data_IF_398459002166
#
_entry.id   IF_398459002166
#
_cell.length_a   1.000
_cell.length_b   1.000
_cell.length_c   1.000
_cell.angle_alpha   90.00
_cell.angle_beta   90.00
_cell.angle_gamma   90.00
#
_symmetry.space_group_name_H-M   'P 1'
#
loop_
_entity.id
_entity.type
_entity.pdbx_description
1 polymer ?
#
# COMPACT_ATOMS: atom_id res chain seq x y z
N UNK A 1 15.09 -14.91 14.88
CA UNK A 1 13.50 -14.23 14.80
C UNK A 1 12.54 -14.08 16.17
N UNK A 2 12.22 -13.15 16.38
CA UNK A 2 11.67 -12.53 17.55
C UNK A 2 10.12 -13.22 16.90
N UNK A 3 9.35 -14.05 17.85
CA UNK A 3 7.78 -13.80 17.60
C UNK A 3 7.22 -12.81 18.24
N UNK A 4 6.06 -12.07 17.76
CA UNK A 4 6.11 -10.90 19.00
C UNK A 4 4.45 -11.65 18.95
N UNK A 5 3.67 -11.27 20.08
CA UNK A 5 2.43 -12.01 20.37
C UNK A 5 1.68 -10.66 20.71
N UNK A 6 0.62 -10.48 20.11
CA UNK A 6 -0.55 -9.80 20.34
C UNK A 6 -2.28 -9.90 20.29
N UNK A 7 -2.75 -9.43 21.56
CA UNK A 7 -4.70 -9.54 20.77
C UNK A 7 -5.22 -8.57 19.97
N UNK A 8 -5.75 -9.46 19.26
CA UNK A 8 -6.40 -8.57 17.92
C UNK A 8 -7.93 -8.80 18.14
N UNK A 9 -8.79 -7.66 18.10
CA UNK A 9 -10.25 -8.04 18.13
C UNK A 9 -10.64 -8.46 16.75
N UNK A 10 -11.21 -9.82 16.77
CA UNK A 10 -12.28 -10.20 15.59
C UNK A 10 -13.91 -9.71 15.85
N UNK A 11 -14.07 -9.19 14.85
CA UNK A 11 -15.34 -8.28 14.67
C UNK A 11 -16.21 -9.44 13.82
N UNK A 12 -17.21 -10.14 15.06
CA UNK A 12 -18.07 -11.13 14.14
C UNK A 12 -18.72 -10.64 12.97
N UNK A 13 -19.22 -9.35 13.05
CA UNK A 13 -20.31 -8.89 12.00
C UNK A 13 -19.20 -8.17 10.59
N UNK A 14 -18.01 -8.41 11.07
CA UNK A 14 -16.89 -7.41 10.09
C UNK A 14 -16.47 -8.62 8.70
N UNK A 15 -16.01 -7.93 7.97
CA UNK A 15 -15.57 -8.84 6.63
C UNK A 15 -14.41 -10.00 6.84
N UNK A 16 -13.47 -9.75 8.38
CA UNK A 16 -12.26 -11.20 8.29
C UNK A 16 -13.05 -12.31 8.86
N UNK A 17 -14.20 -12.19 9.66
CA UNK A 17 -15.02 -13.11 10.35
C UNK A 17 -15.97 -13.47 9.73
N UNK A 18 -16.66 -12.53 8.42
CA UNK A 18 -17.71 -13.11 7.59
C UNK A 18 -17.07 -13.99 6.30
N UNK A 19 -15.88 -13.55 5.79
CA UNK A 19 -15.72 -13.59 4.63
C UNK A 19 -13.94 -14.86 4.71
N UNK A 20 -13.01 -13.96 5.14
CA UNK A 20 -11.85 -14.08 4.82
C UNK A 20 -11.55 -15.46 6.09
N UNK A 21 -11.81 -15.50 7.04
CA UNK A 21 -11.67 -16.71 8.47
C UNK A 21 -12.28 -17.77 7.96
N UNK A 22 -13.53 -17.59 7.07
CA UNK A 22 -14.36 -19.31 6.81
C UNK A 22 -13.39 -18.92 5.59
N UNK A 23 -13.44 -18.72 4.44
CA UNK A 23 -13.27 -19.88 3.29
C UNK A 23 -11.62 -19.51 3.59
N UNK A 24 -10.55 -19.41 4.42
CA UNK A 24 -9.70 -19.32 4.27
C UNK A 24 -8.34 -20.39 5.48
N UNK A 25 -9.50 -20.05 6.70
CA UNK A 25 -8.60 -20.92 7.68
C UNK A 25 -10.00 -21.42 8.07
N UNK A 26 -11.05 -21.50 8.41
CA UNK A 26 -12.08 -22.95 8.29
C UNK A 26 -13.11 -22.72 9.02
N UNK A 27 -13.17 -21.09 9.95
CA UNK A 27 -13.72 -20.89 11.03
C UNK A 27 -14.73 -19.34 11.07
N UNK A 28 -15.59 -19.57 11.71
CA UNK A 28 -16.04 -18.16 12.07
C UNK A 28 -16.47 -17.57 13.63
N UNK A 29 -16.42 -16.65 14.19
CA UNK A 29 -16.55 -16.86 15.48
C UNK A 29 -18.23 -16.22 15.21
N UNK A 30 -19.17 -16.59 15.99
CA UNK A 30 -20.83 -15.93 16.76
C UNK A 30 -20.79 -14.82 17.36
N UNK A 31 -19.88 -14.53 17.96
CA UNK A 31 -19.79 -13.22 18.86
C UNK A 31 -18.18 -12.31 18.76
N UNK A 32 -18.08 -11.48 18.89
CA UNK A 32 -16.74 -10.48 19.20
C UNK A 32 -15.96 -10.87 20.26
N UNK A 33 -14.75 -11.60 19.61
CA UNK A 33 -13.74 -12.47 19.89
C UNK A 33 -12.45 -11.64 19.78
N UNK A 34 -11.18 -11.65 21.05
CA UNK A 34 -10.17 -12.28 20.62
C UNK A 34 -9.31 -12.43 20.59
N UNK A 35 -8.34 -12.78 19.51
CA UNK A 35 -7.26 -13.98 18.59
C UNK A 35 -6.01 -13.48 19.12
N UNK A 36 -5.66 -14.58 19.56
CA UNK A 36 -3.91 -14.15 19.50
C UNK A 36 -3.05 -14.07 18.43
N UNK A 37 -2.50 -12.85 17.92
CA UNK A 37 -1.85 -12.72 16.73
C UNK A 37 -0.45 -13.26 16.89
N UNK A 38 0.51 -14.39 16.02
CA UNK A 38 1.41 -14.21 16.50
C UNK A 38 2.58 -14.07 15.39
N UNK A 39 3.29 -12.67 15.21
CA UNK A 39 3.58 -11.97 13.63
C UNK A 39 5.44 -13.01 14.06
N UNK A 40 5.63 -12.99 12.44
CA UNK A 40 6.81 -13.53 12.07
C UNK A 40 7.77 -12.74 11.27
N UNK A 41 6.65 -10.99 10.68
CA UNK A 41 7.46 -10.08 9.97
C UNK A 41 6.97 -8.69 10.75
N UNK A 42 8.13 -8.15 11.23
CA UNK A 42 7.45 -6.36 11.20
C UNK A 42 6.67 -5.82 10.82
N UNK A 43 5.66 -5.06 10.82
CA UNK A 43 4.51 -4.56 10.89
C UNK A 43 5.26 -3.78 9.26
N UNK A 44 4.50 -4.16 8.18
CA UNK A 44 4.02 -3.28 6.97
C UNK A 44 3.14 -2.29 6.76
N UNK A 45 3.24 -1.28 6.64
CA UNK A 45 1.93 -0.46 6.21
C UNK A 45 1.21 -0.79 4.94
N UNK A 46 0.36 -0.67 4.85
CA UNK A 46 -0.38 -0.97 3.66
C UNK A 46 -0.52 0.20 2.40
N UNK A 47 0.11 -0.02 1.13
CA UNK A 47 0.42 1.18 0.55
C UNK A 47 -0.69 2.37 0.08
N UNK A 48 -1.86 1.98 0.35
CA UNK A 48 -2.69 2.93 -0.10
C UNK A 48 -3.83 3.30 1.53
N UNK A 49 -3.55 2.88 2.72
CA UNK A 49 -4.15 2.53 4.11
C UNK A 49 -2.91 2.66 5.05
N UNK A 50 -2.17 3.48 4.89
CA UNK A 50 -0.77 3.34 5.92
C UNK A 50 -1.45 3.23 7.56
N UNK A 51 -2.75 3.88 7.86
CA UNK A 51 -2.85 3.18 8.95
C UNK A 51 -3.57 1.45 9.42
N UNK A 52 -3.92 0.54 8.47
CA UNK A 52 -3.25 -0.35 8.27
C UNK A 52 -2.36 -1.61 8.22
N UNK A 53 -2.04 -2.18 9.19
CA UNK A 53 -0.52 -2.71 9.44
C UNK A 53 -0.60 -4.36 8.62
N UNK A 54 0.04 -4.78 7.86
CA UNK A 54 0.16 -6.18 7.11
C UNK A 54 1.14 -6.88 8.17
N UNK A 55 1.00 -7.89 8.40
CA UNK A 55 2.04 -8.57 9.32
C UNK A 55 1.88 -10.27 8.66
N UNK A 56 2.81 -10.56 8.48
CA UNK A 56 3.10 -12.15 8.29
C UNK A 56 3.35 -13.11 9.66
N UNK A 57 2.63 -14.06 9.60
CA UNK A 57 2.48 -14.68 11.02
C UNK A 57 1.35 -15.84 11.07
N UNK A 58 1.08 -16.41 12.23
CA UNK A 58 -0.57 -17.20 12.50
C UNK A 58 -1.07 -17.09 13.60
N UNK A 59 -2.44 -17.27 13.74
CA UNK A 59 -3.57 -17.63 14.47
C UNK A 59 -3.44 -18.99 15.23
N UNK A 60 -4.20 -19.24 16.51
CA UNK A 60 -4.82 -20.46 16.14
C UNK A 60 -6.06 -20.28 16.19
N UNK A 61 -6.76 -21.43 15.17
CA UNK A 61 -8.10 -21.45 15.19
C UNK A 61 -8.62 -21.95 16.47
N UNK A 62 -9.70 -20.77 16.60
CA UNK A 62 -10.32 -20.91 17.95
C UNK A 62 -10.84 -22.60 18.24
N UNK A 63 -11.35 -23.18 17.35
CA UNK A 63 -12.18 -24.02 17.12
C UNK A 63 -11.56 -25.91 17.21
N UNK A 64 -10.59 -25.41 16.42
CA UNK A 64 -9.64 -27.04 16.48
C UNK A 64 -8.00 -26.89 17.12
N UNK A 65 -7.55 -25.57 17.43
CA UNK A 65 -6.68 -25.03 18.30
C UNK A 65 -5.29 -25.43 17.08
N UNK A 66 -5.32 -25.52 15.72
CA UNK A 66 -4.50 -25.85 14.81
C UNK A 66 -3.81 -24.32 14.56
N UNK A 67 -2.53 -24.21 14.31
CA UNK A 67 -2.02 -23.01 13.57
C UNK A 67 -2.30 -22.89 12.26
N UNK A 68 -2.79 -21.74 12.22
CA UNK A 68 -3.21 -21.03 11.11
C UNK A 68 -2.42 -19.78 10.42
N UNK A 69 -1.87 -20.63 9.20
CA UNK A 69 -0.48 -19.52 8.88
C UNK A 69 -0.57 -18.46 7.73
N UNK A 70 -0.86 -17.13 8.01
CA UNK A 70 -0.50 -16.20 6.80
C UNK A 70 -0.48 -15.10 7.21
N UNK A 71 -0.84 -13.72 5.99
CA UNK A 71 -0.78 -12.55 5.94
C UNK A 71 -2.26 -12.34 6.83
N UNK A 72 -1.98 -11.52 7.68
CA UNK A 72 -3.10 -10.54 8.40
C UNK A 72 -2.62 -9.22 8.86
N UNK A 73 -4.04 -8.52 8.28
CA UNK A 73 -4.48 -6.82 7.99
C UNK A 73 -4.80 -6.43 9.20
N UNK A 74 -4.45 -5.66 9.81
CA UNK A 74 -4.83 -5.12 11.00
C UNK A 74 -5.06 -3.30 11.24
N UNK A 75 -6.13 -2.73 12.13
CA UNK A 75 -6.32 -1.69 12.13
C UNK A 75 -6.52 -1.43 13.70
N UNK A 76 -5.87 -0.03 13.68
CA UNK A 76 -5.77 0.45 15.26
C UNK A 76 -6.77 1.19 15.25
N UNK A 77 -7.80 0.87 16.25
CA UNK A 77 -8.86 1.60 16.87
C UNK A 77 -9.01 2.03 18.33
N UNK A 78 -8.63 3.20 18.72
CA UNK A 78 -8.48 3.35 19.90
C UNK A 78 -6.85 2.81 20.59
N UNK A 79 -7.60 2.28 21.81
CA UNK A 79 -6.65 1.18 22.30
C UNK A 79 -6.26 -0.11 21.72
N UNK A 80 -7.02 -0.61 21.19
CA UNK A 80 -7.07 -1.58 20.50
C UNK A 80 -6.85 -2.19 18.88
N UNK A 81 -6.13 -3.41 18.81
CA UNK A 81 -5.91 -3.67 17.82
C UNK A 81 -7.42 -4.56 16.69
N UNK A 82 -7.62 -4.33 15.59
CA UNK A 82 -8.80 -5.02 15.04
C UNK A 82 -8.29 -5.95 13.62
N UNK A 83 -9.09 -6.66 13.15
CA UNK A 83 -8.51 -7.65 12.03
C UNK A 83 -10.00 -7.09 11.41
N UNK A 84 -8.83 -6.61 9.89
CA UNK A 84 -9.52 -6.11 8.62
C UNK A 84 -10.03 -7.08 7.87
N UNK A 85 -9.09 -8.03 7.50
CA UNK A 85 -8.60 -8.88 6.24
C UNK A 85 -7.72 -10.14 6.56
N UNK A 86 -7.88 -11.59 6.20
CA UNK A 86 -6.88 -12.45 6.54
C UNK A 86 -6.65 -13.31 5.07
N UNK A 87 -5.27 -13.66 4.79
CA UNK A 87 -5.34 -14.58 3.57
C UNK A 87 -4.08 -15.57 3.89
N UNK A 88 -3.85 -16.59 2.86
CA UNK A 88 -2.69 -17.66 2.83
C UNK A 88 -1.66 -17.23 1.54
N UNK A 89 -2.28 -16.93 0.67
CA UNK A 89 -1.56 -17.01 -0.69
C UNK A 89 -1.77 -15.63 -0.94
N UNK A 90 -0.61 -15.56 -2.81
CA UNK A 90 -0.08 -14.29 -2.70
C UNK A 90 -1.23 -13.39 -2.90
N UNK A 91 -0.97 -11.80 -3.30
CA UNK A 91 -1.51 -10.57 -2.97
C UNK A 91 -2.94 -10.71 -4.00
N UNK A 92 -2.31 -10.67 -5.17
CA UNK A 92 -3.21 -10.29 -6.53
C UNK A 92 -4.29 -10.90 -6.28
N UNK A 93 -4.23 -12.10 -6.63
CA UNK A 93 -5.65 -13.46 -6.97
C UNK A 93 -6.58 -13.13 -6.04
N UNK A 94 -6.01 -12.74 -4.91
CA UNK A 94 -6.61 -12.95 -2.96
C UNK A 94 -7.36 -11.44 -2.97
N UNK A 95 -7.24 -10.29 -3.59
CA UNK A 95 -7.91 -8.79 -3.82
C UNK A 95 -9.02 -8.89 -4.27
N UNK A 96 -8.87 -9.95 -5.80
CA UNK A 96 -10.49 -9.98 -6.23
C UNK A 96 -11.01 -10.85 -5.68
N UNK A 97 -10.49 -12.21 -5.41
CA UNK A 97 -11.32 -13.44 -4.74
C UNK A 97 -12.02 -12.02 -3.61
N UNK A 98 -11.68 -11.35 -2.82
CA UNK A 98 -12.02 -10.76 -1.22
C UNK A 98 -13.20 -10.01 -1.59
N UNK A 99 -12.83 -9.10 -2.62
CA UNK A 99 -14.19 -8.07 -3.33
C UNK A 99 -15.34 -9.03 -3.58
N UNK A 100 -14.86 -10.01 -4.32
CA UNK A 100 -16.50 -10.50 -5.25
C UNK A 100 -16.90 -11.48 -3.79
N UNK A 101 -16.39 -12.08 -3.26
CA UNK A 101 -17.30 -12.52 -1.91
C UNK A 101 -17.63 -12.06 -1.18
N UNK A 102 -17.44 -10.95 -0.91
CA UNK A 102 -17.59 -9.70 0.31
C UNK A 102 -19.39 -9.10 -0.51
N UNK A 103 -19.12 -8.80 -1.61
CA UNK A 103 -19.93 -8.42 -2.51
C UNK A 103 -20.94 -9.58 -2.61
N UNK A 104 -20.77 -10.89 -3.52
CA UNK A 104 -21.76 -12.19 -3.34
C UNK A 104 -22.55 -12.10 -1.92
N UNK A 105 -21.47 -11.96 -0.61
CA UNK A 105 -22.31 -11.90 0.54
C UNK A 105 -23.17 -10.50 0.84
N UNK A 106 -23.05 -9.77 0.52
CA UNK A 106 -24.04 -8.65 0.54
C UNK A 106 -25.35 -9.02 0.29
N UNK A 107 -25.12 -8.98 -1.07
CA UNK A 107 -26.07 -9.33 -2.07
C UNK A 107 -27.03 -10.65 -1.82
N UNK A 108 -26.77 -11.43 -0.43
CA UNK A 108 -27.41 -12.44 0.04
C UNK A 108 -27.20 -13.80 -0.90
N UNK A 109 -26.51 -13.65 -1.95
CA UNK A 109 -26.09 -14.82 -2.89
C UNK A 109 -24.86 -16.01 -1.78
N UNK A 110 -23.89 -15.45 -0.74
CA UNK A 110 -23.35 -16.14 -0.10
C UNK A 110 -23.47 -15.80 1.70
N UNK A 111 -23.15 -16.92 1.98
CA UNK A 111 -23.09 -16.99 3.70
C UNK A 111 -22.05 -17.26 4.05
N UNK A 112 -21.29 -17.11 5.64
CA UNK A 112 -20.25 -17.20 6.17
C UNK A 112 -20.30 -18.85 6.19
N UNK A 113 -21.49 -19.93 6.42
CA UNK A 113 -21.31 -21.06 6.10
C UNK A 113 -21.27 -21.76 4.85
N UNK A 114 -21.62 -21.10 4.37
CA UNK A 114 -21.30 -21.53 2.71
C UNK A 114 -20.17 -21.60 2.85
N UNK A 115 -19.75 -20.16 2.79
CA UNK A 115 -17.86 -20.78 2.64
C UNK A 115 -16.86 -21.34 3.54
N UNK A 116 -17.28 -21.84 5.15
CA UNK A 116 -16.88 -22.61 5.44
C UNK A 116 -17.04 -24.39 5.04
N UNK A 117 -18.05 -24.14 4.21
CA UNK A 117 -18.16 -25.83 2.97
C UNK A 117 -17.01 -25.38 2.13
N UNK A 118 -16.50 -24.36 1.73
CA UNK A 118 -15.47 -24.27 0.20
C UNK A 118 -14.18 -24.05 0.86
N UNK A 119 -13.83 -24.10 2.14
CA UNK A 119 -12.56 -24.11 2.44
C UNK A 119 -12.12 -25.00 2.45
N UNK A 120 -12.46 -26.64 2.55
CA UNK A 120 -11.44 -27.47 2.09
C UNK A 120 -10.86 -27.35 0.58
N UNK A 121 -12.02 -26.82 -0.86
CA UNK A 121 -10.86 -26.28 -2.02
C UNK A 121 -10.55 -25.57 -2.23
N UNK A 122 -10.64 -24.62 -0.90
CA UNK A 122 -9.73 -23.48 -0.65
C UNK A 122 -8.39 -23.80 -0.57
N UNK A 123 -8.01 -24.59 0.63
CA UNK A 123 -6.78 -25.67 0.62
C UNK A 123 -5.79 -26.33 -0.26
N UNK A 124 -7.02 -27.11 -1.24
CA UNK A 124 -6.46 -27.80 -2.35
C UNK A 124 -6.30 -26.86 -3.40
N UNK A 125 -6.13 -25.65 -3.07
CA UNK A 125 -5.83 -24.82 -4.69
C UNK A 125 -6.75 -24.40 -5.64
N UNK A 126 -7.96 -25.21 -5.57
CA UNK A 126 -9.26 -25.53 -6.53
C UNK A 126 -9.82 -24.34 -6.52
N UNK A 127 -10.31 -23.40 -5.99
CA UNK A 127 -11.00 -22.26 -5.06
C UNK A 127 -9.81 -21.26 -5.40
N UNK A 128 -8.94 -20.74 -6.12
CA UNK A 128 -7.82 -20.00 -6.05
C UNK A 128 -8.21 -18.55 -6.51
N UNK A 129 -9.38 -18.55 -7.43
CA UNK A 129 -10.09 -17.37 -8.08
C UNK A 129 -11.16 -17.41 -7.56
N UNK A 130 -11.86 -15.96 -8.48
CA UNK A 130 -13.12 -15.37 -8.74
C UNK A 130 -13.89 -16.17 -9.33
N UNK A 131 -13.57 -16.80 -10.57
CA UNK A 131 -14.26 -17.40 -11.36
C UNK A 131 -14.51 -19.10 -10.97
N UNK A 132 -14.17 -19.37 -9.86
CA UNK A 132 -13.57 -20.78 -9.43
C UNK A 132 -14.78 -20.77 -8.21
N UNK A 133 -15.09 -19.73 -7.14
CA UNK A 133 -16.08 -19.59 -6.92
C UNK A 133 -17.19 -19.09 -7.53
N UNK A 134 -17.53 -18.29 -8.39
CA UNK A 134 -18.91 -18.24 -9.36
C UNK A 134 -19.18 -19.49 -9.95
N UNK A 135 -18.30 -20.22 -10.54
CA UNK A 135 -18.81 -22.01 -10.76
C UNK A 135 -18.85 -22.72 -9.75
N UNK A 136 -18.67 -22.51 -8.71
CA UNK A 136 -19.29 -23.85 -7.16
C UNK A 136 -20.49 -23.22 -7.43
N UNK A 137 -21.09 -21.24 -6.66
CA UNK A 137 -21.64 -21.09 -6.66
C UNK A 137 -22.99 -21.88 -7.79
N UNK A 138 -22.40 -22.15 -9.03
CA UNK A 138 -23.78 -22.25 -10.15
C UNK A 138 -24.15 -23.24 -9.97
N UNK A 139 -23.11 -24.53 -9.64
CA UNK A 139 -23.52 -25.80 -9.72
C UNK A 139 -24.50 -26.14 -8.31
N UNK A 140 -24.52 -25.86 -7.26
CA UNK A 140 -25.31 -25.85 -6.60
C UNK A 140 -26.71 -25.06 -6.37
N UNK A 141 -27.38 -24.91 -8.03
CA UNK A 141 -27.94 -23.76 -7.77
C UNK A 141 -29.34 -23.75 -8.90
N UNK A 142 -29.84 -23.41 -9.09
CA UNK A 142 -31.05 -23.58 -10.16
C UNK A 142 -31.22 -22.20 -11.33
N UNK A 143 -31.15 -22.64 -12.62
CA UNK A 143 -30.26 -21.94 -14.11
C UNK A 143 -30.84 -20.26 -13.74
N UNK A 144 -31.92 -20.27 -13.40
CA UNK A 144 -32.33 -18.88 -13.23
C UNK A 144 -31.76 -18.17 -11.98
N UNK A 145 -31.29 -19.09 -10.83
CA UNK A 145 -29.92 -18.20 -9.82
C UNK A 145 -29.18 -17.97 -10.86
N UNK A 146 -28.56 -18.90 -10.69
CA UNK A 146 -27.14 -19.14 -11.82
C UNK A 146 -26.90 -18.02 -13.10
N UNK A 147 -28.01 -17.64 -13.94
CA UNK A 147 -27.77 -16.35 -14.74
C UNK A 147 -27.97 -15.16 -13.82
N UNK A 148 -28.49 -14.62 -12.59
CA UNK A 148 -28.56 -13.41 -11.95
C UNK A 148 -27.16 -13.63 -11.31
N UNK A 149 -26.77 -15.01 -10.85
CA UNK A 149 -25.29 -14.27 -10.18
C UNK A 149 -24.36 -14.11 -11.28
N UNK A 150 -24.32 -14.76 -12.44
CA UNK A 150 -23.27 -14.39 -13.64
C UNK A 150 -23.03 -13.27 -13.86
N UNK A 151 -24.78 -12.45 -14.22
CA UNK A 151 -24.69 -11.45 -15.03
C UNK A 151 -24.73 -10.14 -13.67
N UNK A 152 -24.32 -10.52 -12.46
CA UNK A 152 -24.18 -9.42 -11.26
C UNK A 152 -22.41 -9.76 -11.13
N UNK A 153 -21.86 -10.55 -11.46
CA UNK A 153 -20.22 -11.01 -11.50
C UNK A 153 -19.83 -10.01 -12.16
N UNK A 154 -20.20 -10.11 -13.63
CA UNK A 154 -20.20 -10.00 -14.87
C UNK A 154 -19.95 -7.88 -14.78
N UNK A 155 -20.81 -7.60 -14.09
CA UNK A 155 -21.00 -6.50 -13.73
C UNK A 155 -19.97 -5.95 -12.93
N UNK A 156 -19.86 -6.68 -11.82
CA UNK A 156 -18.86 -6.07 -10.50
C UNK A 156 -17.37 -6.18 -11.43
N UNK A 157 -16.94 -7.57 -12.49
CA UNK A 157 -15.75 -7.92 -12.78
C UNK A 157 -15.42 -6.32 -13.43
N UNK A 158 -16.61 -5.98 -14.91
CA UNK A 158 -16.68 -4.63 -15.54
C UNK A 158 -16.09 -3.35 -14.72
N UNK A 159 -16.91 -3.21 -13.78
CA UNK A 159 -16.55 -1.87 -12.62
C UNK A 159 -15.19 -1.91 -12.44
N UNK A 160 -14.89 -3.41 -11.46
CA UNK A 160 -13.20 -3.14 -10.78
C UNK A 160 -12.29 -3.21 -12.14
N UNK A 161 -12.51 -3.25 -13.17
CA UNK A 161 -11.75 -3.25 -14.42
C UNK A 161 -11.86 -1.82 -15.30
N UNK A 162 -13.04 -1.12 -14.90
CA UNK A 162 -13.20 0.57 -15.35
C UNK A 162 -11.88 1.11 -14.32
N UNK A 163 -12.15 0.66 -13.18
CA UNK A 163 -11.81 1.51 -11.85
C UNK A 163 -10.53 1.30 -11.78
N UNK A 164 -9.94 0.22 -12.42
CA UNK A 164 -8.20 -0.19 -12.68
C UNK A 164 -7.68 0.52 -13.43
N UNK A 165 -8.89 0.51 -14.79
CA UNK A 165 -7.85 1.45 -16.26
C UNK A 165 -7.77 2.62 -15.78
N UNK A 166 -8.85 3.48 -15.18
CA UNK A 166 -8.95 5.37 -14.61
C UNK A 166 -7.52 4.99 -13.48
N UNK A 167 -7.34 4.63 -13.10
CA UNK A 167 -6.22 4.14 -12.19
C UNK A 167 -4.59 4.35 -13.23
N UNK A 168 -4.59 3.28 -13.75
CA UNK A 168 -3.32 3.29 -14.70
C UNK A 168 -3.06 4.52 -15.72
N UNK A 169 -4.59 5.29 -16.00
CA UNK A 169 -4.42 6.73 -16.88
C UNK A 169 -3.83 7.74 -15.67
N UNK A 170 -4.36 7.34 -14.55
CA UNK A 170 -3.71 8.71 -14.00
C UNK A 170 -2.34 8.66 -13.75
N UNK A 171 -2.00 7.35 -13.26
CA UNK A 171 -0.49 6.70 -12.93
C UNK A 171 0.12 7.37 -14.38
N UNK A 172 0.35 6.66 -15.55
CA UNK A 172 0.96 7.34 -16.65
C UNK A 172 0.93 8.82 -16.70
N UNK A 173 -0.21 9.55 -16.54
CA UNK A 173 0.04 10.83 -16.28
C UNK A 173 0.78 11.36 -15.67
N UNK A 174 0.76 11.32 -14.22
CA UNK A 174 1.10 11.56 -13.30
C UNK A 174 2.67 11.32 -13.60
N UNK A 175 3.25 9.92 -14.40
CA UNK A 175 4.92 9.81 -14.53
C UNK A 175 4.94 10.20 -15.52
N UNK A 176 4.57 10.36 -16.46
CA UNK A 176 4.86 11.34 -17.76
C UNK A 176 4.84 12.34 -17.53
N UNK A 177 4.24 13.23 -16.26
CA UNK A 177 4.53 14.61 -15.96
C UNK A 177 5.86 14.80 -15.33
N UNK A 178 6.00 14.01 -14.16
CA UNK A 178 7.69 13.67 -13.03
C UNK A 178 8.85 13.23 -14.47
N UNK A 179 8.74 12.57 -15.45
CA UNK A 179 9.46 12.32 -16.52
C UNK A 179 10.07 14.04 -17.07
N UNK A 180 8.96 14.61 -17.90
CA UNK A 180 8.88 15.76 -18.10
C UNK A 180 9.45 17.01 -17.47
N UNK A 181 9.39 17.11 -15.91
CA UNK A 181 10.18 17.88 -15.00
C UNK A 181 11.10 17.69 -14.41
N UNK A 182 11.68 16.49 -14.95
CA UNK A 182 13.35 15.89 -15.11
C UNK A 182 13.80 16.22 -16.08
N UNK A 183 13.38 15.94 -16.90
CA UNK A 183 13.78 16.79 -18.57
C UNK A 183 14.01 18.29 -18.55
N UNK A 184 13.01 18.62 -18.14
CA UNK A 184 13.43 20.23 -17.88
C UNK A 184 14.14 21.02 -17.18
N UNK A 185 14.58 20.32 -16.28
CA UNK A 185 15.53 20.39 -14.92
C UNK A 185 16.64 19.99 -15.75
N UNK A 186 17.07 18.97 -16.35
CA UNK A 186 18.21 18.81 -17.08
C UNK A 186 18.53 19.81 -18.38
N UNK A 187 17.27 20.03 -18.82
CA UNK A 187 17.70 21.58 -19.94
C UNK A 187 18.37 22.45 -19.50
N UNK A 188 17.63 22.98 -18.28
CA UNK A 188 17.85 24.26 -17.32
C UNK A 188 19.37 24.09 -16.83
N UNK A 189 20.00 22.69 -16.42
CA UNK A 189 21.19 22.71 -16.16
C UNK A 189 22.15 22.96 -16.99
N UNK A 190 21.87 22.36 -18.05
CA UNK A 190 23.16 22.41 -19.63
C UNK A 190 22.99 23.59 -20.21
N UNK A 191 21.84 24.76 -19.90
CA UNK A 191 21.90 26.19 -19.69
C UNK A 191 22.82 26.59 -19.26
N UNK A 192 22.97 25.95 -18.41
CA UNK A 192 24.02 26.84 -17.01
C UNK A 192 25.23 26.11 -17.09
N UNK A 193 25.67 25.60 -18.17
CA UNK A 193 26.82 24.59 -18.21
C UNK A 193 26.94 23.87 -16.80
N UNK A 194 25.89 23.02 -16.00
CA UNK A 194 25.86 22.14 -15.15
C UNK A 194 25.07 20.95 -15.64
N UNK A 195 25.22 20.01 -15.01
CA UNK A 195 25.17 18.59 -14.85
C UNK A 195 24.05 18.11 -14.10
N UNK A 196 23.34 17.81 -13.76
CA UNK A 196 22.38 17.33 -13.25
C UNK A 196 22.74 15.78 -12.29
N UNK A 197 23.17 15.91 -10.91
CA UNK A 197 23.26 14.97 -10.10
C UNK A 197 21.87 14.53 -9.56
N UNK A 198 21.09 12.95 -9.24
CA UNK A 198 20.18 12.83 -8.95
C UNK A 198 21.01 11.81 -7.98
N UNK A 199 20.36 11.78 -6.43
CA UNK A 199 20.41 11.29 -5.71
C UNK A 199 19.54 10.21 -5.39
N UNK A 200 19.79 8.87 -4.66
CA UNK A 200 19.03 7.53 -5.09
C UNK A 200 17.56 8.12 -3.93
N UNK A 201 16.55 7.62 -3.98
CA UNK A 201 15.77 7.46 -3.53
C UNK A 201 15.60 7.51 -1.63
N UNK A 202 15.30 8.38 -0.96
CA UNK A 202 15.29 8.47 0.66
C UNK A 202 13.83 8.76 1.25
N UNK A 203 13.67 8.61 2.21
CA UNK A 203 12.41 9.01 3.02
C UNK A 203 12.52 10.71 3.11
N UNK A 204 12.06 11.78 3.12
CA UNK A 204 11.90 13.01 3.65
C UNK A 204 11.32 13.35 4.90
N UNK A 205 12.23 13.27 5.89
CA UNK A 205 11.70 13.56 7.21
C UNK A 205 11.51 14.69 8.30
N UNK A 206 12.21 15.52 7.34
CA UNK A 206 12.20 16.92 8.00
C UNK A 206 12.12 17.85 6.65
N UNK A 207 11.61 19.33 6.98
CA UNK A 207 12.03 20.59 6.12
C UNK A 207 12.35 21.77 7.17
N UNK A 208 13.28 22.28 7.32
CA UNK A 208 13.49 23.23 7.89
C UNK A 208 13.67 24.34 7.26
N UNK A 209 12.67 25.87 7.10
CA UNK A 209 13.37 27.06 6.86
C UNK A 209 13.65 28.05 7.15
N UNK A 210 14.45 28.89 6.08
CA UNK A 210 15.67 30.18 6.88
C UNK A 210 16.74 29.40 7.60
N UNK A 211 17.09 28.18 7.46
CA UNK A 211 18.72 28.17 8.03
C UNK A 211 19.83 28.67 7.84
N UNK A 212 20.63 29.15 8.51
CA UNK A 212 21.76 29.76 8.32
C UNK A 212 22.88 28.41 7.41
N UNK A 213 23.23 28.32 6.45
CA UNK A 213 23.77 27.16 5.97
C UNK A 213 25.39 27.87 5.11
N UNK A 214 26.50 28.53 5.74
CA UNK A 214 27.71 28.89 5.47
C UNK A 214 26.73 30.60 4.60
N UNK A 215 27.22 31.09 5.83
CA UNK A 215 26.85 32.62 5.75
C UNK A 215 25.45 32.94 4.72
N UNK A 216 24.31 31.70 4.51
CA UNK A 216 23.33 32.31 3.49
C UNK A 216 21.92 31.13 4.08
N UNK A 217 20.82 31.65 3.61
CA UNK A 217 19.30 30.86 4.80
C UNK A 217 19.35 30.62 3.65
N UNK A 218 19.15 29.05 4.12
CA UNK A 218 18.53 27.79 3.52
C UNK A 218 17.29 26.79 3.73
N UNK A 219 16.77 26.41 2.76
CA UNK A 219 16.09 25.63 3.34
C UNK A 219 16.71 24.13 3.28
N UNK A 220 16.89 23.94 4.72
CA UNK A 220 17.21 22.49 4.55
C UNK A 220 16.24 21.19 5.03
N UNK A 221 16.73 19.95 4.04
CA UNK A 221 16.15 18.70 4.21
C UNK A 221 16.86 17.63 5.08
N UNK A 222 16.09 17.28 5.59
CA UNK A 222 17.21 15.83 6.62
C UNK A 222 16.03 14.12 5.61
N UNK A 223 16.85 13.09 5.49
CA UNK A 223 16.96 12.36 5.00
C UNK A 223 16.73 10.97 6.54
N UNK A 224 15.99 9.96 6.09
CA UNK A 224 15.46 8.89 6.73
C UNK A 224 17.06 8.23 7.52
N UNK A 225 18.06 8.40 6.23
CA UNK A 225 19.60 8.60 6.30
C UNK A 225 20.29 9.23 7.60
N UNK A 226 19.95 10.20 7.97
CA UNK A 226 20.68 11.34 8.41
C UNK A 226 21.53 12.21 7.80
N UNK A 227 21.24 11.94 6.47
CA UNK A 227 21.63 13.08 5.63
C UNK A 227 21.13 14.00 5.64
N UNK A 228 21.79 15.53 5.39
CA UNK A 228 21.06 16.82 5.34
C UNK A 228 21.73 17.33 3.64
N UNK A 229 20.37 18.07 3.30
CA UNK A 229 20.49 18.81 2.28
C UNK A 229 20.16 20.21 2.63
N UNK A 230 20.62 21.38 1.72
CA UNK A 230 20.46 22.40 1.46
C UNK A 230 20.29 23.62 0.55
N UNK A 231 19.48 23.90 0.64
CA UNK A 231 18.93 24.96 -1.01
C UNK A 231 19.04 26.24 -0.39
N UNK A 232 19.92 27.29 -1.15
CA UNK A 232 20.23 28.81 -0.90
C UNK A 232 18.75 29.33 -1.75
N UNK A 233 17.58 29.91 -0.66
CA UNK A 233 16.22 30.42 -0.68
C UNK A 233 16.45 31.54 -1.99
N UNK A 234 17.47 32.41 -1.65
CA UNK A 234 17.63 33.88 -2.42
C UNK A 234 17.85 33.39 -3.69
N UNK A 235 18.99 32.21 -3.94
CA UNK A 235 19.13 32.51 -5.38
C UNK A 235 18.00 31.43 -5.94
N UNK A 236 17.81 30.08 -5.17
CA UNK A 236 16.94 29.21 -6.21
C UNK A 236 15.33 29.00 -5.78
N UNK A 237 14.97 29.61 -5.01
CA UNK A 237 13.57 29.46 -4.56
C UNK A 237 13.08 30.65 -3.82
N UNK A 238 13.12 31.72 -4.76
CA UNK A 238 13.14 33.39 -4.38
C UNK A 238 11.49 33.10 -3.86
N UNK A 239 10.31 32.32 -4.87
CA UNK A 239 9.39 32.22 -4.74
C UNK A 239 8.72 31.12 -3.72
N UNK A 240 9.79 30.26 -3.19
CA UNK A 240 9.38 29.57 -1.75
C UNK A 240 9.08 28.33 -2.60
N UNK A 241 8.53 27.56 -3.78
CA UNK A 241 7.84 26.78 -4.61
C UNK A 241 8.10 25.55 -4.37
N UNK A 242 9.89 25.57 -3.95
CA UNK A 242 10.54 24.83 -3.97
C UNK A 242 10.59 23.97 -2.47
N UNK A 243 10.56 24.83 -1.64
CA UNK A 243 10.08 24.48 -0.40
C UNK A 243 9.13 24.19 0.26
N UNK A 244 8.01 24.80 -0.55
CA UNK A 244 6.49 24.24 -0.45
C UNK A 244 6.47 22.77 -1.01
N UNK A 245 6.89 22.60 -1.98
CA UNK A 245 7.59 21.11 -2.63
C UNK A 245 7.81 20.23 -1.70
N UNK A 246 8.79 20.69 -1.53
CA UNK A 246 9.55 19.84 -0.20
C UNK A 246 8.42 19.49 1.60
N UNK A 247 7.76 20.44 1.65
CA UNK A 247 6.96 20.22 2.97
C UNK A 247 5.94 19.22 2.38
N UNK A 248 5.22 19.39 1.37
CA UNK A 248 4.22 18.72 0.89
C UNK A 248 4.56 16.64 0.70
N UNK A 249 6.08 16.20 0.73
CA UNK A 249 6.65 15.57 0.31
C UNK A 249 7.16 14.82 2.03
N UNK A 250 7.09 15.49 3.02
CA UNK A 250 7.24 14.65 4.42
C UNK A 250 6.58 13.45 4.56
N UNK A 251 7.29 12.46 4.71
CA UNK A 251 7.06 11.17 5.00
C UNK A 251 7.37 10.59 3.52
N UNK A 252 7.74 10.97 2.80
CA UNK A 252 7.70 10.28 1.31
C UNK A 252 9.23 10.03 0.75
N UNK A 253 8.90 8.66 0.01
CA UNK A 253 10.39 8.88 -0.49
C UNK A 253 10.82 9.75 -1.87
N UNK A 254 11.83 10.72 -1.81
CA UNK A 254 12.11 11.38 -2.74
C UNK A 254 13.07 11.39 -3.53
N UNK A 255 13.79 11.70 -4.78
CA UNK A 255 14.91 11.79 -5.45
C UNK A 255 15.15 13.50 -5.57
N UNK A 256 16.22 13.97 -4.71
CA UNK A 256 17.01 14.76 -4.69
C UNK A 256 17.88 14.91 -6.38
N UNK A 257 17.46 15.85 -6.58
CA UNK A 257 18.58 16.82 -7.93
C UNK A 257 19.44 17.78 -7.41
N UNK A 258 20.97 17.82 -7.71
CA UNK A 258 21.57 18.69 -7.34
C UNK A 258 22.44 19.31 -8.93
N UNK A 259 22.76 20.43 -9.14
CA UNK A 259 23.25 21.01 -10.25
C UNK A 259 24.99 21.13 -10.34
N UNK A 260 25.64 19.99 -10.50
CA UNK A 260 26.95 20.73 -10.30
C UNK A 260 27.62 21.26 -12.11
N UNK A 261 28.51 22.01 -11.85
CA UNK A 261 29.07 22.51 -13.08
C UNK A 261 29.87 21.36 -13.44
N UNK A 262 29.58 21.82 -15.23
CA UNK A 262 30.41 20.29 -16.07
C UNK A 262 31.83 20.12 -15.51
N UNK A 263 32.55 21.31 -15.77
CA UNK A 263 33.78 21.30 -15.35
C UNK A 263 34.64 21.36 -13.79
N UNK A 264 33.66 21.00 -13.28
CA UNK A 264 33.37 20.47 -11.64
C UNK A 264 32.69 19.71 -10.79
N UNK A 265 32.58 18.67 -11.29
CA UNK A 265 32.01 17.18 -11.09
C UNK A 265 31.69 17.24 -9.83
N UNK A 266 30.47 16.96 -8.76
CA UNK A 266 30.64 16.97 -7.36
C UNK A 266 30.76 18.57 -6.50
N UNK A 267 30.81 19.41 -7.54
CA UNK A 267 31.00 20.59 -6.72
C UNK A 267 30.19 21.12 -5.14
N UNK A 268 28.94 20.91 -5.78
CA UNK A 268 27.74 21.29 -4.84
C UNK A 268 26.92 20.21 -4.48
N UNK A 269 27.08 18.99 -5.06
CA UNK A 269 26.48 17.83 -4.63
C UNK A 269 27.13 17.38 -3.63
N UNK A 270 28.42 17.17 -3.84
CA UNK A 270 29.30 16.97 -2.36
C UNK A 270 28.74 17.39 -1.34
N UNK A 271 28.85 18.83 -1.38
CA UNK A 271 28.87 19.62 0.26
C UNK A 271 27.36 19.71 0.35
N UNK A 272 26.50 18.99 0.06
CA UNK A 272 24.85 18.88 -0.03
C UNK A 272 24.01 19.62 -0.27
N UNK A 273 24.48 20.20 -1.16
CA UNK A 273 23.57 21.60 -1.63
C UNK A 273 22.36 20.32 -3.00
N UNK A 274 21.24 21.03 -3.13
CA UNK A 274 19.91 20.39 -3.21
C UNK A 274 19.22 21.80 -4.54
N UNK A 275 18.99 21.33 -5.74
CA UNK A 275 18.38 22.34 -6.69
C UNK A 275 16.89 21.85 -6.34
N UNK A 276 16.51 20.58 -6.36
CA UNK A 276 14.90 20.84 -6.39
C UNK A 276 14.92 19.06 -5.93
N UNK A 277 13.76 18.75 -5.77
CA UNK A 277 13.32 17.42 -5.56
C UNK A 277 11.88 16.80 -5.75
N UNK A 278 11.60 15.67 -5.92
CA UNK A 278 10.12 14.91 -6.47
C UNK A 278 10.31 13.73 -5.97
N UNK A 279 9.17 13.28 -6.02
CA UNK A 279 8.64 12.02 -5.07
C UNK A 279 8.82 11.02 -5.91
N UNK A 280 9.49 10.35 -5.22
CA UNK A 280 9.99 8.62 -6.14
C UNK A 280 8.79 7.81 -5.73
N UNK A 281 8.45 6.64 -6.94
CA UNK A 281 7.59 5.93 -7.24
C UNK A 281 8.11 4.88 -5.41
#
# INVERSE_FOLDING_TARGET
MKIVEFEVLNKHDEHCNLDSFPLRFGFSCKTDTWLKLYTTSEPQPSPHRPERLKYQGYILNPTTQEKCEGTFVVLQINEHLKFVTAWRNDQDTEHYLSEVMKNLRKDGVLTSEHLLTLHPKYIRGELSKHSDLVKDISHSRTEAEVEKIQSKTDRYVAELQKRYQEKNIALEAANKKLKQELADERAKAANQNSTVKEISPHTLIRVEENQNYRGSLCTVITLANGARWYMKTSTFDRAGNITKKAQSLINKPVVITSWDPVEQPGKWSSQGYFRNLFASA
#
